data_IF_759279267118
#
_entry.id   IF_759279267118
#
_cell.length_a   1.000
_cell.length_b   1.000
_cell.length_c   1.000
_cell.angle_alpha   90.00
_cell.angle_beta   90.00
_cell.angle_gamma   90.00
#
_symmetry.space_group_name_H-M   'P 1'
#
loop_
_entity.id
_entity.type
_entity.pdbx_description
1 polymer ?
#
# COMPACT_ATOMS: atom_id res chain seq x y z
N UNK A 1 63.22 -17.44 -15.64
CA UNK A 1 62.65 -16.05 -15.51
C UNK A 1 61.28 -16.02 -16.27
N UNK A 2 60.58 -16.78 -16.53
CA UNK A 2 59.16 -16.81 -16.96
C UNK A 2 58.11 -16.86 -16.16
N UNK A 3 58.50 -18.36 -15.69
CA UNK A 3 57.60 -18.89 -14.23
C UNK A 3 57.02 -17.61 -12.96
N UNK A 4 58.35 -16.91 -12.80
CA UNK A 4 58.01 -16.18 -11.62
C UNK A 4 57.19 -14.84 -11.78
N UNK A 5 57.22 -14.26 -13.40
CA UNK A 5 55.90 -13.16 -13.37
C UNK A 5 54.35 -13.77 -13.64
N UNK A 6 54.37 -14.93 -13.90
CA UNK A 6 53.02 -15.66 -13.79
C UNK A 6 52.68 -15.94 -12.49
N UNK A 7 53.64 -16.49 -11.45
CA UNK A 7 53.17 -16.31 -9.69
C UNK A 7 52.77 -14.43 -9.39
N UNK A 8 53.67 -14.18 -9.28
CA UNK A 8 53.68 -11.91 -9.22
C UNK A 8 52.03 -12.26 -10.04
N UNK A 9 51.84 -12.08 -11.02
CA UNK A 9 50.77 -11.74 -11.69
C UNK A 9 49.34 -12.53 -10.71
N UNK A 10 49.64 -13.57 -10.02
CA UNK A 10 48.25 -14.79 -9.75
C UNK A 10 48.12 -14.09 -8.35
N UNK A 11 49.09 -13.43 -7.62
CA UNK A 11 49.02 -13.20 -6.45
C UNK A 11 48.62 -11.41 -6.28
N UNK A 12 48.99 -10.87 -7.41
CA UNK A 12 48.00 -9.41 -7.17
C UNK A 12 46.64 -9.78 -7.40
N UNK A 13 46.25 -10.98 -7.62
CA UNK A 13 44.77 -10.42 -8.31
C UNK A 13 43.51 -11.07 -7.20
N UNK A 14 44.59 -11.53 -5.81
CA UNK A 14 44.01 -11.81 -4.59
C UNK A 14 43.81 -10.47 -3.48
N UNK A 15 44.23 -9.47 -4.20
CA UNK A 15 44.43 -8.12 -3.15
C UNK A 15 43.01 -6.70 -3.67
N UNK A 16 42.33 -7.64 -4.56
CA UNK A 16 41.28 -7.08 -4.79
C UNK A 16 40.01 -6.92 -4.91
N UNK A 17 39.73 -6.89 -3.40
CA UNK A 17 38.48 -7.13 -3.08
C UNK A 17 38.64 -7.01 -1.46
N UNK A 18 39.08 -5.87 -1.38
CA UNK A 18 38.74 -5.02 -0.34
C UNK A 18 38.40 -3.63 -0.28
N UNK A 19 37.35 -2.77 -1.05
CA UNK A 19 36.69 -1.94 -0.93
C UNK A 19 35.43 -2.60 0.07
N UNK A 20 35.55 -2.11 1.47
CA UNK A 20 34.88 -2.13 2.65
C UNK A 20 33.76 -1.48 1.57
N UNK A 21 32.19 -1.93 2.36
CA UNK A 21 31.00 -1.53 2.37
C UNK A 21 31.06 -0.93 3.60
N UNK A 22 30.81 0.55 3.34
CA UNK A 22 30.90 1.26 4.41
C UNK A 22 29.82 1.41 5.29
N UNK A 23 29.52 1.10 6.43
CA UNK A 23 28.45 1.11 6.66
C UNK A 23 28.31 2.72 6.94
N UNK A 24 27.56 3.31 6.23
CA UNK A 24 26.75 4.40 6.24
C UNK A 24 25.86 4.12 7.70
N UNK A 25 26.49 4.62 8.78
CA UNK A 25 25.69 4.46 9.91
C UNK A 25 24.65 5.34 9.66
N UNK A 26 23.45 4.77 9.59
CA UNK A 26 22.17 5.91 9.23
C UNK A 26 21.69 6.09 10.59
N UNK A 27 21.79 7.88 10.42
CA UNK A 27 21.73 8.05 11.68
C UNK A 27 20.04 8.33 12.05
N UNK A 28 19.43 7.60 12.63
CA UNK A 28 18.11 6.57 12.58
C UNK A 28 17.84 7.85 13.92
N UNK A 29 17.01 8.44 13.10
CA UNK A 29 16.29 10.03 14.23
C UNK A 29 15.26 9.08 15.18
N UNK A 30 14.69 8.44 14.80
CA UNK A 30 13.69 7.56 15.43
C UNK A 30 14.49 6.52 15.96
N UNK A 31 14.54 5.70 17.82
CA UNK A 31 14.61 5.01 18.07
C UNK A 31 13.03 4.39 18.66
N UNK A 32 12.77 3.56 18.14
CA UNK A 32 11.90 2.71 18.81
C UNK A 32 11.78 1.61 19.46
N UNK A 33 11.38 1.87 21.08
CA UNK A 33 11.94 0.96 21.95
C UNK A 33 10.59 0.19 22.41
N UNK A 34 10.79 -1.18 22.03
CA UNK A 34 10.12 -1.86 21.81
C UNK A 34 9.79 -2.26 24.02
N UNK A 35 8.67 -2.21 24.45
CA UNK A 35 8.82 -2.72 25.64
C UNK A 35 8.60 -4.39 25.64
N UNK A 36 9.58 -5.11 26.86
CA UNK A 36 9.39 -6.60 26.73
C UNK A 36 8.06 -6.73 26.47
N UNK A 37 8.18 -7.82 25.70
CA UNK A 37 6.93 -8.70 25.59
C UNK A 37 6.18 -8.28 26.79
N UNK A 38 4.58 -8.16 27.32
CA UNK A 38 4.16 -7.82 28.49
C UNK A 38 3.00 -8.88 27.64
N UNK A 39 2.48 -10.09 28.11
CA UNK A 39 1.21 -11.19 28.20
C UNK A 39 0.22 -10.05 28.23
N UNK A 40 -0.10 -8.93 27.96
CA UNK A 40 -1.29 -8.74 28.12
C UNK A 40 -2.11 -9.24 27.55
N UNK A 41 -3.67 -9.22 27.98
CA UNK A 41 -4.29 -9.66 27.11
C UNK A 41 -5.14 -8.50 25.99
N UNK A 42 -5.27 -8.46 24.69
CA UNK A 42 -5.78 -7.71 23.67
C UNK A 42 -6.87 -6.85 24.39
N UNK A 43 -8.03 -7.68 25.05
CA UNK A 43 -9.06 -6.86 25.99
C UNK A 43 -9.10 -6.43 26.93
N UNK A 44 -7.93 -5.96 27.25
CA UNK A 44 -7.81 -4.87 28.46
C UNK A 44 -7.16 -3.56 27.70
N UNK A 45 -6.76 -3.37 26.19
CA UNK A 45 -6.53 -2.33 25.25
C UNK A 45 -7.74 -1.86 24.34
N UNK A 46 -9.01 -3.01 24.93
CA UNK A 46 -9.97 -2.47 23.91
C UNK A 46 -11.77 -2.22 25.27
N UNK A 47 -11.74 -1.10 24.97
CA UNK A 47 -12.71 -0.06 25.76
C UNK A 47 -14.29 -0.88 25.11
N UNK A 48 -14.77 -0.66 24.59
CA UNK A 48 -15.51 -0.87 23.44
C UNK A 48 -15.75 -1.84 21.97
N UNK A 49 -16.17 -2.39 21.60
CA UNK A 49 -16.58 -3.36 20.70
C UNK A 49 -18.09 -3.00 20.41
N UNK A 50 -18.09 -2.49 18.87
CA UNK A 50 -19.17 -1.61 18.06
C UNK A 50 -19.33 -2.58 16.88
N UNK A 51 -20.71 -3.28 16.31
CA UNK A 51 -20.77 -3.99 15.04
C UNK A 51 -21.74 -3.35 14.34
N UNK A 52 -21.27 -3.05 13.23
CA UNK A 52 -21.84 -2.49 12.10
C UNK A 52 -22.61 -2.80 10.97
N UNK A 53 -23.70 -3.25 10.77
CA UNK A 53 -24.23 -4.15 9.81
C UNK A 53 -24.40 -3.00 8.69
N UNK A 54 -24.16 -3.82 7.68
CA UNK A 54 -23.46 -2.87 6.54
C UNK A 54 -24.72 -3.20 5.64
N UNK A 55 -25.46 -2.44 4.62
CA UNK A 55 -26.42 -2.81 3.51
C UNK A 55 -25.97 -3.71 2.50
N UNK A 56 -27.01 -5.05 2.34
CA UNK A 56 -26.59 -5.85 1.69
C UNK A 56 -27.21 -5.08 -0.32
N UNK A 57 -25.99 -5.38 -0.92
CA UNK A 57 -26.43 -4.90 -2.19
C UNK A 57 -25.38 -5.77 -3.44
N UNK A 58 -26.27 -6.21 -4.00
CA UNK A 58 -24.99 -7.38 -5.30
C UNK A 58 -24.00 -6.95 -6.01
N UNK A 59 -24.18 -5.37 -6.27
CA UNK A 59 -23.25 -4.93 -6.52
C UNK A 59 -22.09 -4.47 -4.94
N UNK A 60 -22.33 -4.72 -3.69
CA UNK A 60 -21.18 -4.58 -3.19
C UNK A 60 -21.08 -5.67 -2.36
N UNK A 61 -21.03 -7.34 -2.83
CA UNK A 61 -21.06 -8.29 -2.11
C UNK A 61 -19.21 -8.29 -2.29
N UNK A 62 -18.87 -8.38 -1.20
CA UNK A 62 -17.20 -8.65 -0.95
C UNK A 62 -16.85 -10.22 -1.29
N UNK A 63 -15.65 -10.49 -1.41
CA UNK A 63 -15.39 -11.75 -1.09
C UNK A 63 -14.23 -11.64 -0.22
N UNK A 64 -13.71 -10.64 0.02
CA UNK A 64 -12.63 -10.44 0.92
C UNK A 64 -11.53 -8.93 1.41
N UNK A 65 -11.88 -8.02 2.57
CA UNK A 65 -11.26 -7.31 3.01
C UNK A 65 -9.76 -7.36 2.98
N UNK A 66 -9.62 -6.77 1.81
CA UNK A 66 -7.89 -6.60 2.04
C UNK A 66 -7.33 -5.44 3.05
N UNK A 67 -8.31 -4.29 2.63
CA UNK A 67 -7.30 -2.67 3.21
C UNK A 67 -8.93 -2.13 3.58
N UNK A 68 -9.19 -1.52 4.56
CA UNK A 68 -10.60 -0.95 5.23
C UNK A 68 -9.26 0.75 5.69
N UNK A 69 -10.52 1.75 5.15
CA UNK A 69 -9.94 2.95 5.65
C UNK A 69 -11.30 3.38 6.30
N UNK A 70 -11.10 4.60 7.10
CA UNK A 70 -12.41 5.45 7.73
C UNK A 70 -12.06 6.59 7.79
N UNK A 71 -12.67 7.60 6.73
CA UNK A 71 -12.23 8.66 6.34
C UNK A 71 -13.68 9.83 6.92
N UNK A 72 -13.48 10.57 7.38
CA UNK A 72 -14.83 11.30 7.37
C UNK A 72 -16.15 10.73 8.39
N UNK A 73 -17.21 10.77 7.60
CA UNK A 73 -18.52 10.19 7.35
C UNK A 73 -18.43 8.90 6.58
N UNK A 74 -17.51 8.23 5.63
CA UNK A 74 -17.32 6.99 4.93
C UNK A 74 -15.94 5.74 5.79
N UNK A 75 -16.63 4.87 5.02
CA UNK A 75 -16.06 3.63 5.49
C UNK A 75 -15.98 3.24 3.93
N UNK A 76 -14.35 3.00 3.96
CA UNK A 76 -13.62 2.17 2.35
C UNK A 76 -13.36 0.63 2.71
N UNK A 77 -13.98 -0.37 1.82
CA UNK A 77 -13.45 -1.98 2.01
C UNK A 77 -12.95 -2.34 0.52
N UNK A 78 -11.47 -2.72 0.65
CA UNK A 78 -11.22 -2.60 -0.43
C UNK A 78 -10.95 -4.20 -0.72
N UNK A 79 -11.50 -4.92 -1.67
CA UNK A 79 -11.46 -6.43 -1.99
C UNK A 79 -10.84 -6.37 -2.87
N UNK A 80 -9.36 -6.31 -2.98
CA UNK A 80 -8.25 -6.72 -3.94
C UNK A 80 -8.13 -7.99 -5.25
N UNK A 81 -8.86 -8.65 -4.62
CA UNK A 81 -9.16 -10.43 -5.56
C UNK A 81 -10.40 -9.94 -6.32
N UNK A 82 -11.58 -9.32 -6.08
CA UNK A 82 -12.30 -9.15 -6.68
C UNK A 82 -12.02 -7.66 -7.47
N UNK A 83 -10.88 -6.82 -7.49
CA UNK A 83 -10.46 -5.52 -8.02
C UNK A 83 -11.53 -4.38 -7.75
N UNK A 84 -12.58 -4.68 -6.40
CA UNK A 84 -13.38 -3.67 -6.06
C UNK A 84 -13.05 -3.05 -4.57
N UNK A 85 -13.42 -1.42 -4.40
CA UNK A 85 -13.49 -0.88 -3.66
C UNK A 85 -15.42 -0.25 -3.50
N UNK A 86 -15.20 -0.87 -2.42
CA UNK A 86 -17.13 -0.40 -1.71
C UNK A 86 -16.82 0.59 -0.37
N UNK A 87 -17.79 1.77 -1.03
CA UNK A 87 -17.98 2.14 0.02
C UNK A 87 -19.33 2.31 0.90
N UNK A 88 -19.38 3.06 1.88
CA UNK A 88 -20.42 2.95 3.05
C UNK A 88 -20.46 3.87 3.54
N UNK A 89 -21.32 4.43 4.26
CA UNK A 89 -21.54 5.58 5.20
C UNK A 89 -21.11 5.30 6.59
N UNK A 90 -21.26 6.20 7.78
CA UNK A 90 -20.68 5.10 9.23
C UNK A 90 -21.53 5.06 9.74
N UNK A 91 -22.80 4.44 8.94
CA UNK A 91 -24.46 3.93 10.06
C UNK A 91 -24.23 2.80 9.00
N UNK A 92 -23.86 2.41 8.50
CA UNK A 92 -23.57 1.06 7.21
C UNK A 92 -24.52 0.62 5.85
N UNK A 93 -24.85 1.93 5.33
CA UNK A 93 -25.49 2.39 3.93
C UNK A 93 -24.66 2.62 3.11
N UNK A 94 -24.67 1.96 1.73
CA UNK A 94 -24.08 1.14 0.66
C UNK A 94 -24.40 3.05 0.25
N UNK A 95 -22.85 3.30 -0.13
CA UNK A 95 -22.41 5.02 -1.58
C UNK A 95 -22.69 5.00 -2.83
N UNK A 96 -21.84 3.96 -2.88
CA UNK A 96 -20.80 3.49 -4.64
C UNK A 96 -20.00 2.34 -4.16
N UNK A 97 -19.47 2.11 -5.64
CA UNK A 97 -18.71 0.96 -5.86
C UNK A 97 -17.78 1.51 -7.12
N UNK A 98 -16.60 1.19 -6.66
CA UNK A 98 -15.11 1.43 -7.61
C UNK A 98 -15.36 0.19 -7.93
N UNK A 99 -15.54 -0.24 -9.66
CA UNK A 99 -15.35 -1.77 -9.96
C UNK A 99 -15.09 -1.52 -11.61
N UNK A 100 -13.64 -1.27 -11.87
CA UNK A 100 -13.55 -0.62 -13.21
C UNK A 100 -12.78 -1.23 -13.75
N UNK A 101 -12.59 -2.71 -13.52
CA UNK A 101 -11.04 -3.70 -13.67
C UNK A 101 -11.53 -3.66 -15.45
N UNK A 102 -9.85 -3.46 -16.40
CA UNK A 102 -10.07 -2.89 -17.92
C UNK A 102 -8.69 -2.08 -18.07
N UNK A 103 -8.73 -1.97 -19.49
CA UNK A 103 -7.58 -1.39 -20.48
C UNK A 103 -8.08 0.00 -20.87
N UNK A 104 -9.56 0.47 -20.39
CA UNK A 104 -9.76 1.78 -20.87
C UNK A 104 -9.43 2.90 -19.94
N UNK A 105 -9.90 4.14 -20.39
CA UNK A 105 -9.91 5.30 -19.89
C UNK A 105 -10.44 5.43 -18.22
N UNK A 106 -9.92 5.70 -17.33
CA UNK A 106 -10.18 4.99 -16.13
C UNK A 106 -10.45 3.42 -15.72
N UNK A 107 -9.71 2.62 -16.11
CA UNK A 107 -9.85 1.67 -15.84
C UNK A 107 -8.54 0.82 -15.93
N UNK A 108 -8.43 -0.03 -14.41
CA UNK A 108 -7.44 -0.59 -13.93
C UNK A 108 -7.30 -1.79 -13.74
N UNK A 109 -6.14 -2.74 -13.97
CA UNK A 109 -5.83 -4.23 -14.49
C UNK A 109 -6.00 -4.73 -12.61
N UNK A 110 -5.42 -4.33 -11.78
CA UNK A 110 -5.61 -4.19 -10.45
C UNK A 110 -5.53 -3.41 -9.44
N UNK A 111 -6.20 -3.57 -8.20
CA UNK A 111 -5.85 -2.97 -6.85
C UNK A 111 -4.77 -3.62 -6.29
N UNK A 112 -3.45 -2.69 -6.12
CA UNK A 112 -3.01 -3.18 -5.05
C UNK A 112 -2.57 -2.53 -4.02
N UNK A 113 -3.27 -1.38 -3.39
CA UNK A 113 -3.28 -0.51 -2.32
C UNK A 113 -4.23 0.65 -2.99
N UNK A 114 -4.84 1.43 -2.14
CA UNK A 114 -5.61 2.22 -2.15
C UNK A 114 -5.05 3.31 -1.03
N UNK A 115 -5.75 4.73 -1.02
CA UNK A 115 -5.47 5.80 -0.08
C UNK A 115 -6.82 6.82 -0.12
N UNK A 116 -6.99 8.02 0.70
CA UNK A 116 -8.50 8.87 0.62
C UNK A 116 -8.35 9.51 1.03
N UNK A 117 -8.24 11.01 0.66
CA UNK A 117 -8.43 12.08 0.78
C UNK A 117 -9.59 12.66 0.86
N UNK A 118 -9.90 13.97 1.35
CA UNK A 118 -10.92 14.85 1.71
C UNK A 118 -11.26 14.85 0.30
N UNK A 119 -10.84 14.77 -1.36
CA UNK A 119 -11.41 15.27 -2.10
C UNK A 119 -11.30 13.73 -3.10
N UNK A 120 -10.51 12.76 -2.71
CA UNK A 120 -10.06 12.19 -3.75
C UNK A 120 -9.65 11.13 -3.37
N UNK A 121 -10.55 9.81 -3.69
CA UNK A 121 -10.23 8.12 -3.57
C UNK A 121 -8.69 7.93 -4.63
N UNK A 122 -7.59 7.29 -4.48
CA UNK A 122 -6.66 6.80 -5.36
C UNK A 122 -6.37 5.50 -5.25
N UNK A 123 -5.91 5.07 -6.03
CA UNK A 123 -6.17 3.33 -6.65
C UNK A 123 -5.12 3.50 -7.37
N UNK A 124 -4.00 2.25 -6.70
CA UNK A 124 -2.87 2.06 -7.14
C UNK A 124 -2.86 0.95 -8.23
N UNK A 125 -2.57 0.89 -9.11
CA UNK A 125 -2.08 -0.19 -9.77
C UNK A 125 -1.03 -0.27 -10.74
N UNK A 126 -0.40 -1.34 -10.20
CA UNK A 126 1.12 -1.71 -10.32
C UNK A 126 0.92 -2.34 -12.23
N UNK A 127 0.11 -3.24 -12.41
CA UNK A 127 0.45 -3.44 -14.34
C UNK A 127 0.23 -2.75 -15.25
N UNK A 128 -0.22 -1.59 -14.65
CA UNK A 128 -0.72 -0.39 -15.38
C UNK A 128 -0.11 1.35 -14.67
N UNK A 129 1.47 0.82 -14.29
CA UNK A 129 1.63 1.36 -13.26
C UNK A 129 1.88 3.27 -13.24
N UNK A 130 0.68 3.34 -12.49
CA UNK A 130 -0.12 4.74 -12.32
C UNK A 130 -0.98 4.97 -11.22
N UNK A 131 -1.48 5.79 -10.62
CA UNK A 131 -2.22 6.02 -9.97
C UNK A 131 -3.09 6.62 -10.08
N UNK A 132 -4.79 5.88 -10.00
CA UNK A 132 -5.71 6.18 -10.73
C UNK A 132 -6.44 7.34 -9.69
N UNK A 133 -7.13 7.98 -10.04
CA UNK A 133 -7.93 9.48 -9.41
C UNK A 133 -9.25 8.89 -9.92
N UNK A 134 -10.39 9.07 -8.58
CA UNK A 134 -11.55 9.17 -8.85
C UNK A 134 -12.35 10.19 -7.46
N UNK A 135 -13.46 10.81 -7.92
CA UNK A 135 -14.09 11.70 -7.12
C UNK A 135 -14.14 11.08 -5.42
N UNK A 136 -14.02 11.27 -4.66
CA UNK A 136 -14.09 10.81 -3.00
C UNK A 136 -15.83 10.79 -2.70
N UNK A 137 -16.31 11.63 -3.43
CA UNK A 137 -18.31 11.57 -3.06
C UNK A 137 -18.92 10.86 -3.69
N UNK A 138 -18.83 10.63 -5.24
CA UNK A 138 -19.30 10.24 -6.00
C UNK A 138 -18.51 8.97 -6.92
N UNK A 139 -17.41 8.30 -6.35
CA UNK A 139 -16.43 7.31 -7.10
C UNK A 139 -16.38 7.78 -9.08
N UNK A 140 -16.67 8.90 -9.02
CA UNK A 140 -16.11 8.99 -10.55
C UNK A 140 -14.83 9.63 -10.88
N UNK A 141 -14.63 8.73 -12.41
CA UNK A 141 -13.21 8.87 -12.69
C UNK A 141 -12.98 10.11 -12.78
N UNK A 142 -11.75 10.87 -12.23
CA UNK A 142 -11.18 11.96 -12.97
C UNK A 142 -9.69 11.81 -13.39
N UNK A 143 -8.50 11.39 -13.54
CA UNK A 143 -7.61 11.50 -14.24
C UNK A 143 -6.47 9.67 -13.64
N UNK A 144 -5.82 9.97 -14.40
CA UNK A 144 -4.62 8.96 -14.12
C UNK A 144 -3.19 9.89 -14.31
N UNK A 145 -2.56 9.82 -12.93
CA UNK A 145 -1.71 10.23 -12.70
C UNK A 145 -0.10 8.76 -13.00
N UNK A 146 0.60 9.26 -14.25
CA UNK A 146 1.85 8.12 -13.84
C UNK A 146 2.77 8.08 -13.66
N UNK A 147 3.41 6.75 -12.71
CA UNK A 147 4.58 6.68 -11.92
C UNK A 147 5.57 6.24 -12.67
N UNK A 148 6.71 7.21 -12.27
CA UNK A 148 7.73 6.70 -12.56
C UNK A 148 8.35 5.65 -12.51
N UNK A 149 8.00 5.00 -11.11
CA UNK A 149 8.35 3.83 -10.09
C UNK A 149 7.49 3.18 -9.59
N UNK A 150 7.94 1.74 -9.34
CA UNK A 150 7.04 0.97 -8.82
C UNK A 150 6.48 1.00 -7.08
N UNK A 151 5.95 0.80 -6.91
CA UNK A 151 5.01 1.66 -5.38
C UNK A 151 4.22 -0.09 -5.31
N UNK A 152 4.52 -0.37 -4.04
CA UNK A 152 4.08 -1.40 -3.22
C UNK A 152 2.59 -1.29 -2.36
N UNK A 153 2.75 -0.24 -1.88
CA UNK A 153 1.47 0.56 -0.88
C UNK A 153 2.12 2.06 -0.92
N UNK A 154 0.97 2.89 -0.17
CA UNK A 154 1.17 4.50 -0.09
C UNK A 154 0.03 5.18 0.99
N UNK A 155 0.26 5.78 1.82
CA UNK A 155 -0.32 6.37 2.84
C UNK A 155 -0.68 8.26 2.34
N UNK A 156 -1.89 8.86 2.57
CA UNK A 156 -2.09 10.29 2.59
C UNK A 156 -1.24 10.65 4.00
N UNK A 157 -0.54 11.61 3.38
CA UNK A 157 0.36 12.42 4.29
C UNK A 157 -0.48 13.77 5.32
N UNK A 158 -1.16 13.24 5.97
CA UNK A 158 -1.87 14.45 6.91
C UNK A 158 -1.06 16.09 6.93
N UNK A 159 -1.16 17.00 6.38
CA UNK A 159 0.04 18.31 7.02
C UNK A 159 -0.82 19.07 7.80
#
# INVERSE_FOLDING_TARGET
MKNVCIFLLMVCSLYACEEGCGNKEVNADLTISFPPSVNTPILEYIDTVKYLKLEDKDEALLAYVNKMVCREDKIYLGDFSNHKIVVYDTIGRFQYVIDRQGRGSGEYLQIKSFAVDDSCLYVLDTFLPGLHVFDNRTGAYVAKKKMAFIAWDFVERTR
#
